data_IF_350076772565
#
_entry.id   IF_350076772565
#
_cell.length_a   1.000
_cell.length_b   1.000
_cell.length_c   1.000
_cell.angle_alpha   90.00
_cell.angle_beta   90.00
_cell.angle_gamma   90.00
#
_symmetry.space_group_name_H-M   'P 1'
#
loop_
_entity.id
_entity.type
_entity.pdbx_description
1 polymer ?
#
# COMPACT_ATOMS: atom_id res chain seq x y z
N UNK A 1 19.55 -25.27 -6.66
CA UNK A 1 18.95 -24.45 -7.69
C UNK A 1 18.95 -24.99 -9.27
N UNK A 2 17.59 -24.72 -9.59
CA UNK A 2 17.67 -24.96 -11.30
C UNK A 2 18.51 -23.55 -11.66
N UNK A 3 19.08 -23.64 -13.03
CA UNK A 3 19.83 -22.60 -13.35
C UNK A 3 18.62 -21.07 -13.59
N UNK A 4 17.29 -21.96 -13.32
CA UNK A 4 16.27 -20.93 -14.35
C UNK A 4 15.74 -20.06 -12.86
N UNK A 5 16.11 -20.43 -11.85
CA UNK A 5 15.29 -20.17 -10.65
C UNK A 5 16.11 -18.38 -10.01
N UNK A 6 17.02 -18.36 -10.01
CA UNK A 6 17.59 -17.17 -9.52
C UNK A 6 17.15 -16.06 -10.69
N UNK A 7 17.28 -16.45 -11.72
CA UNK A 7 16.54 -15.14 -13.01
C UNK A 7 15.55 -14.58 -12.43
N UNK A 8 14.15 -15.77 -12.66
CA UNK A 8 13.18 -15.73 -11.98
C UNK A 8 13.07 -14.55 -10.87
N UNK A 9 13.83 -14.92 -9.60
CA UNK A 9 13.83 -14.19 -8.25
C UNK A 9 14.29 -13.39 -7.93
N UNK A 10 15.00 -12.96 -9.36
CA UNK A 10 15.70 -11.07 -9.94
C UNK A 10 14.68 -10.34 -11.07
N UNK A 11 13.76 -10.85 -11.61
CA UNK A 11 12.73 -10.55 -11.89
C UNK A 11 11.82 -10.08 -11.20
N UNK A 12 11.20 -10.75 -10.52
CA UNK A 12 10.29 -10.84 -9.39
C UNK A 12 10.76 -10.03 -8.30
N UNK A 13 11.99 -9.63 -7.73
CA UNK A 13 12.40 -8.92 -6.92
C UNK A 13 12.30 -7.43 -7.55
N UNK A 14 12.35 -7.58 -8.72
CA UNK A 14 12.15 -5.54 -9.19
C UNK A 14 11.12 -5.34 -9.97
N UNK A 15 9.87 -6.59 -10.17
CA UNK A 15 8.89 -6.14 -11.22
C UNK A 15 7.68 -6.01 -10.08
N UNK A 16 7.86 -6.81 -8.96
CA UNK A 16 6.55 -6.28 -8.17
C UNK A 16 6.55 -5.10 -7.57
N UNK A 17 7.65 -4.99 -6.65
CA UNK A 17 8.12 -3.11 -6.23
C UNK A 17 7.66 -2.06 -7.44
N UNK A 18 7.85 -2.31 -8.37
CA UNK A 18 7.91 -1.39 -9.43
C UNK A 18 6.38 -1.24 -9.69
N UNK A 19 5.54 -2.58 -10.16
CA UNK A 19 4.12 -2.53 -10.27
C UNK A 19 3.22 -1.93 -9.29
N UNK A 20 4.07 -1.64 -8.02
CA UNK A 20 2.95 -1.17 -6.63
C UNK A 20 3.61 0.23 -6.81
N UNK A 21 4.53 0.41 -6.70
CA UNK A 21 5.55 1.84 -6.78
C UNK A 21 3.88 2.56 -8.23
N UNK A 22 4.18 1.81 -9.28
CA UNK A 22 3.05 2.31 -10.37
C UNK A 22 1.53 2.81 -9.75
N UNK A 23 1.06 1.62 -9.23
CA UNK A 23 -0.41 1.81 -8.80
C UNK A 23 -0.29 3.08 -7.63
N UNK A 24 0.59 2.86 -6.38
CA UNK A 24 0.18 3.63 -5.65
C UNK A 24 0.81 5.50 -6.04
N UNK A 25 1.26 5.51 -6.88
CA UNK A 25 2.13 6.90 -7.58
C UNK A 25 0.90 7.31 -8.23
N UNK A 26 0.32 6.50 -9.26
CA UNK A 26 -1.24 6.72 -10.00
C UNK A 26 -2.37 7.30 -8.78
N UNK A 27 -2.56 6.37 -7.97
CA UNK A 27 -3.70 6.86 -6.82
C UNK A 27 -3.48 7.90 -6.22
N UNK A 28 -2.04 8.46 -6.26
CA UNK A 28 -1.61 9.83 -5.13
C UNK A 28 -1.62 11.25 -6.43
N UNK A 29 -1.49 11.18 -7.64
CA UNK A 29 -1.21 11.84 -8.02
C UNK A 29 -2.08 12.35 -9.22
N UNK A 30 -2.57 10.80 -9.88
CA UNK A 30 -3.57 10.88 -11.37
C UNK A 30 -4.71 11.10 -11.07
N UNK A 31 -4.95 9.73 -9.93
CA UNK A 31 -6.60 9.84 -9.80
C UNK A 31 -7.40 10.32 -8.72
N UNK A 32 -6.34 10.79 -7.88
CA UNK A 32 -7.32 11.25 -6.84
C UNK A 32 -7.24 13.09 -6.98
N UNK A 33 -6.23 13.95 -7.28
CA UNK A 33 -6.59 14.94 -7.46
C UNK A 33 -7.88 15.67 -8.37
N UNK A 34 -8.17 15.16 -9.66
CA UNK A 34 -9.57 15.18 -10.25
C UNK A 34 -10.57 15.05 -9.39
N UNK A 35 -10.32 14.05 -8.62
CA UNK A 35 -11.90 13.42 -7.98
C UNK A 35 -12.09 14.42 -6.86
N UNK A 36 -10.73 14.64 -6.20
CA UNK A 36 -10.91 15.80 -5.09
C UNK A 36 -11.65 17.30 -5.55
N UNK A 37 -11.38 17.44 -7.14
CA UNK A 37 -11.21 19.07 -7.20
C UNK A 37 -12.43 19.16 -7.90
N UNK A 38 -13.82 17.88 -8.33
CA UNK A 38 -14.65 17.59 -9.11
C UNK A 38 -16.15 17.45 -8.40
N UNK A 39 -15.55 16.17 -7.64
CA UNK A 39 -16.85 15.36 -7.44
C UNK A 39 -17.43 16.10 -5.73
N UNK A 40 -18.67 15.77 -6.19
CA UNK A 40 -19.58 16.10 -4.74
C UNK A 40 -19.48 15.12 -3.68
N UNK A 41 -19.77 15.39 -2.32
CA UNK A 41 -19.33 14.67 -1.58
C UNK A 41 -19.46 13.29 -1.66
N UNK A 42 -21.10 12.70 -1.52
CA UNK A 42 -21.08 11.49 -1.72
C UNK A 42 -20.97 10.69 -3.13
N UNK A 43 -20.79 11.18 -3.87
CA UNK A 43 -19.74 10.72 -4.97
C UNK A 43 -18.38 10.20 -5.19
N UNK A 44 -17.29 11.36 -4.42
CA UNK A 44 -16.25 11.23 -3.90
C UNK A 44 -16.56 10.24 -2.73
N UNK A 45 -16.96 10.26 -1.79
CA UNK A 45 -17.28 8.99 -1.36
C UNK A 45 -17.39 7.85 -1.65
N UNK A 46 -18.07 7.24 -2.63
CA UNK A 46 -18.49 6.00 -3.16
C UNK A 46 -17.22 5.44 -3.83
N UNK A 47 -16.30 6.64 -4.97
CA UNK A 47 -15.33 6.77 -5.72
C UNK A 47 -13.98 6.15 -4.95
N UNK A 48 -13.64 6.63 -3.91
CA UNK A 48 -12.82 6.38 -3.20
C UNK A 48 -13.04 5.24 -2.25
N UNK A 49 -14.21 5.01 -1.75
CA UNK A 49 -14.25 3.51 -0.87
C UNK A 49 -14.76 2.56 -1.89
N UNK A 50 -14.83 2.17 -3.02
CA UNK A 50 -14.56 1.47 -4.10
C UNK A 50 -12.90 1.39 -4.35
N UNK A 51 -11.82 2.75 -4.39
CA UNK A 51 -10.50 2.14 -4.61
C UNK A 51 -10.08 1.41 -3.58
N UNK A 52 -10.20 1.88 -2.39
CA UNK A 52 -10.11 1.55 -1.04
C UNK A 52 -10.37 -0.26 -0.48
N UNK A 53 -11.39 -0.42 -1.12
CA UNK A 53 -11.69 -1.52 -1.50
C UNK A 53 -10.84 -2.82 -2.42
N UNK A 54 -10.65 -2.04 -3.56
CA UNK A 54 -10.24 -2.74 -4.78
C UNK A 54 -8.41 -3.04 -4.10
N UNK A 55 -7.58 -2.42 -3.19
CA UNK A 55 -6.28 -2.07 -2.90
C UNK A 55 -5.94 -3.74 -2.50
N UNK A 56 -6.32 -4.41 -1.25
CA UNK A 56 -6.20 -5.97 -0.95
C UNK A 56 -5.64 -6.68 -2.35
N UNK A 57 -6.57 -7.00 -3.19
CA UNK A 57 -6.25 -7.35 -4.64
C UNK A 57 -5.02 -7.38 -5.33
N UNK A 58 -4.10 -6.68 -5.29
CA UNK A 58 -2.99 -6.23 -5.41
C UNK A 58 -1.95 -5.77 -4.37
N UNK A 59 -2.25 -5.38 -3.35
CA UNK A 59 -1.30 -4.86 -2.50
C UNK A 59 -0.80 -6.27 -2.16
N UNK A 60 -1.02 -7.11 -1.21
CA UNK A 60 -0.64 -7.65 -0.45
C UNK A 60 0.03 -8.76 -1.62
N UNK A 61 -0.35 -9.08 -2.61
CA UNK A 61 0.48 -9.84 -3.83
C UNK A 61 2.05 -9.07 -4.31
N UNK A 62 2.01 -8.23 -4.50
CA UNK A 62 3.17 -7.37 -4.67
C UNK A 62 3.89 -7.08 -3.64
N UNK A 63 3.43 -6.84 -2.18
CA UNK A 63 4.11 -6.88 -1.23
C UNK A 63 4.91 -8.39 -0.77
N UNK A 64 3.80 -9.66 -0.77
CA UNK A 64 4.46 -10.96 -0.51
C UNK A 64 5.39 -10.85 -1.56
N UNK A 65 5.34 -11.22 -2.95
CA UNK A 65 6.02 -11.27 -4.29
C UNK A 65 7.58 -10.56 -4.11
N UNK A 66 7.72 -9.43 -4.00
CA UNK A 66 9.05 -8.53 -3.74
C UNK A 66 9.47 -8.56 -2.13
N UNK A 67 9.04 -8.89 -1.15
CA UNK A 67 9.33 -9.36 -0.16
C UNK A 67 10.33 -10.71 0.10
N UNK A 68 9.57 -11.13 -0.19
CA UNK A 68 9.98 -12.79 -0.64
C UNK A 68 11.35 -13.26 -1.45
N UNK A 69 11.18 -12.90 -2.93
CA UNK A 69 12.15 -12.67 -4.00
C UNK A 69 13.55 -11.82 -3.58
N UNK A 70 13.18 -10.99 -2.81
CA UNK A 70 14.63 -10.36 -2.18
C UNK A 70 14.90 -11.38 -1.33
N UNK A 71 14.23 -11.33 0.24
CA UNK A 71 14.82 -12.40 1.26
C UNK A 71 15.41 -13.50 0.40
N UNK A 72 15.17 -13.94 -0.60
CA UNK A 72 15.58 -15.38 -0.85
C UNK A 72 16.73 -15.40 -1.71
N UNK A 73 16.91 -13.96 -2.63
CA UNK A 73 17.74 -13.75 -3.40
C UNK A 73 18.88 -13.17 -2.46
N UNK A 74 19.07 -12.38 -0.91
CA UNK A 74 19.78 -12.24 -0.11
C UNK A 74 20.30 -13.75 1.09
N UNK A 75 19.26 -14.67 0.61
CA UNK A 75 19.85 -15.80 0.97
C UNK A 75 20.93 -16.75 -0.04
N UNK A 76 20.53 -16.95 -0.94
CA UNK A 76 21.30 -17.44 -1.88
C UNK A 76 22.50 -16.40 -2.28
N UNK A 77 22.76 -15.74 -1.79
CA UNK A 77 23.76 -14.96 -2.13
C UNK A 77 25.55 -14.91 -1.40
N UNK A 78 25.60 -16.14 -1.55
CA UNK A 78 26.29 -16.51 -0.19
C UNK A 78 27.82 -16.03 -0.50
N UNK A 79 28.53 -15.68 -1.37
CA UNK A 79 29.83 -15.06 -1.85
C UNK A 79 30.52 -14.37 -0.82
N UNK A 80 31.52 -14.11 -0.50
CA UNK A 80 32.25 -13.15 0.28
C UNK A 80 32.47 -12.14 -0.71
N UNK A 81 32.56 -11.88 -1.65
CA UNK A 81 32.63 -10.64 -2.55
C UNK A 81 31.73 -10.26 -2.84
N UNK A 82 30.41 -10.85 -2.41
CA UNK A 82 29.29 -10.14 -2.72
C UNK A 82 27.88 -9.97 -1.79
N UNK A 83 28.85 -9.51 -0.41
CA UNK A 83 28.50 -8.39 0.65
C UNK A 83 27.31 -7.83 0.81
N UNK A 84 27.57 -6.86 -0.25
CA UNK A 84 26.87 -5.39 -0.55
C UNK A 84 25.96 -5.81 -1.28
N UNK A 85 25.89 -6.79 -2.52
CA UNK A 85 24.62 -7.04 -3.03
C UNK A 85 23.38 -7.87 -2.09
N UNK A 86 23.99 -8.66 -1.33
CA UNK A 86 23.07 -9.38 -0.06
C UNK A 86 22.57 -8.29 0.79
N UNK A 87 23.40 -7.44 1.51
CA UNK A 87 22.55 -6.09 1.99
C UNK A 87 21.52 -5.12 1.41
N UNK A 88 22.32 -5.29 0.32
CA UNK A 88 20.47 -4.46 -0.53
C UNK A 88 19.67 -5.34 -0.87
N UNK A 89 19.51 -6.68 -0.78
CA UNK A 89 18.23 -7.54 -1.15
C UNK A 89 17.77 -7.83 0.25
N UNK A 90 18.34 -7.64 1.48
CA UNK A 90 18.10 -7.31 3.15
C UNK A 90 16.88 -6.12 3.47
N UNK A 91 17.62 -5.15 2.27
CA UNK A 91 17.08 -3.19 2.54
C UNK A 91 15.88 -3.49 1.63
N UNK A 92 16.03 -4.38 0.49
CA UNK A 92 14.58 -3.94 -0.25
C UNK A 92 13.27 -5.04 0.25
N UNK A 93 14.07 -6.27 0.70
CA UNK A 93 12.83 -7.05 1.56
C UNK A 93 12.41 -6.17 2.81
N UNK A 94 13.08 -5.71 3.68
CA UNK A 94 12.77 -4.69 4.15
C UNK A 94 11.59 -3.90 4.01
N UNK A 95 12.18 -2.97 3.36
CA UNK A 95 11.16 -2.44 2.72
C UNK A 95 9.82 -2.68 2.29
N UNK A 96 9.79 -3.29 1.60
CA UNK A 96 8.55 -3.92 0.91
C UNK A 96 7.73 -4.45 2.19
N UNK A 97 8.72 -5.54 2.88
CA UNK A 97 7.60 -5.88 4.14
C UNK A 97 7.35 -4.95 4.98
N UNK A 98 7.57 -3.62 5.09
CA UNK A 98 7.24 -2.16 6.26
C UNK A 98 6.22 -2.14 5.48
N UNK A 99 5.71 -1.96 4.11
CA UNK A 99 4.27 -1.50 3.75
C UNK A 99 3.47 -1.76 4.58
N UNK A 100 3.28 -3.18 5.58
CA UNK A 100 2.40 -3.81 5.93
C UNK A 100 1.92 -3.23 7.06
N UNK A 101 3.22 -3.08 8.01
CA UNK A 101 2.80 -2.20 9.19
C UNK A 101 2.45 -1.01 9.40
N UNK A 102 2.80 -0.64 8.16
CA UNK A 102 3.17 1.16 7.91
C UNK A 102 1.18 1.25 7.62
N UNK A 103 1.04 0.35 7.24
CA UNK A 103 -0.65 0.06 6.75
C UNK A 103 -2.15 -0.05 7.91
N UNK A 104 -1.57 -1.25 8.71
CA UNK A 104 -2.49 -2.05 9.43
C UNK A 104 -2.20 -0.98 10.68
N UNK A 105 -1.04 -0.74 11.25
CA UNK A 105 -0.84 -0.03 12.54
C UNK A 105 -1.16 1.92 12.09
N UNK A 106 -1.07 2.13 11.47
CA UNK A 106 -0.85 3.74 11.17
C UNK A 106 -1.84 4.10 10.31
N UNK A 107 -1.88 3.52 8.88
CA UNK A 107 -3.32 4.07 8.02
C UNK A 107 -4.41 3.75 8.24
N UNK A 108 -4.68 2.27 8.68
CA UNK A 108 -5.46 1.67 8.88
C UNK A 108 -6.96 2.35 10.00
N UNK A 109 -6.28 2.29 11.40
CA UNK A 109 -7.17 3.14 12.48
C UNK A 109 -6.81 4.68 12.74
N UNK A 110 -6.29 5.14 11.41
CA UNK A 110 -6.07 6.47 11.02
C UNK A 110 -6.76 7.12 9.92
N UNK A 111 -6.25 7.35 8.99
CA UNK A 111 -7.06 7.81 7.48
C UNK A 111 -8.01 7.38 6.82
N UNK A 112 -7.53 5.59 6.90
CA UNK A 112 -8.37 5.05 6.56
C UNK A 112 -9.83 4.69 6.65
N UNK A 113 -9.80 4.35 8.37
CA UNK A 113 -10.72 3.81 9.00
C UNK A 113 -11.85 5.63 9.13
N UNK A 114 -11.23 7.07 9.55
CA UNK A 114 -11.99 8.16 9.35
C UNK A 114 -12.76 8.39 8.15
N UNK A 115 -11.81 7.62 6.63
CA UNK A 115 -12.34 7.78 5.53
C UNK A 115 -13.58 6.64 5.14
N UNK A 116 -13.62 5.64 6.07
CA UNK A 116 -14.75 4.47 5.87
C UNK A 116 -15.59 5.22 7.25
N UNK A 117 -15.81 5.96 8.42
CA UNK A 117 -16.45 6.58 8.82
C UNK A 117 -17.13 7.32 8.04
N UNK A 118 -16.72 8.18 7.44
CA UNK A 118 -17.37 9.59 6.65
C UNK A 118 -18.07 8.71 5.59
N UNK A 119 -17.65 7.91 5.01
CA UNK A 119 -18.54 7.36 3.76
C UNK A 119 -19.41 6.77 4.77
N UNK A 120 -19.56 6.01 5.74
CA UNK A 120 -20.59 5.60 6.16
C UNK A 120 -21.59 6.67 6.68
N UNK A 121 -21.38 7.87 7.22
CA UNK A 121 -22.24 9.10 7.69
C UNK A 121 -22.47 10.00 6.99
N UNK A 122 -21.87 9.83 5.27
CA UNK A 122 -22.62 9.89 4.15
C UNK A 122 -23.57 9.42 2.88
N UNK A 123 -23.40 8.44 3.15
CA UNK A 123 -23.92 7.39 2.30
C UNK A 123 -25.18 6.20 3.09
N UNK A 124 -25.32 6.30 4.54
CA UNK A 124 -26.48 5.84 5.65
C UNK A 124 -27.52 5.70 4.83
N UNK A 125 -28.06 6.80 4.50
CA UNK A 125 -29.26 6.52 3.70
C UNK A 125 -29.82 6.04 2.38
N UNK A 126 -28.27 5.71 1.90
CA UNK A 126 -28.48 4.94 0.77
C UNK A 126 -28.64 3.54 1.20
N UNK A 127 -28.26 3.21 2.22
CA UNK A 127 -28.44 1.58 3.18
C UNK A 127 -26.57 1.22 3.27
N UNK A 128 -25.64 1.83 3.29
CA UNK A 128 -24.18 1.88 3.22
C UNK A 128 -24.16 1.73 5.07
N UNK A 129 -23.68 0.55 5.47
CA UNK A 129 -23.23 0.20 6.94
C UNK A 129 -21.72 -0.70 7.03
N UNK A 130 -21.22 0.18 7.68
CA UNK A 130 -19.24 -0.88 8.17
C UNK A 130 -20.01 -1.95 8.85
N UNK A 131 -19.29 -3.20 8.59
CA UNK A 131 -19.39 -4.51 9.41
C UNK A 131 -18.72 -4.10 11.30
N UNK A 132 -19.23 -5.25 11.78
CA UNK A 132 -18.22 -4.97 13.44
C UNK A 132 -17.27 -5.89 12.81
N UNK A 133 -15.79 -5.02 13.69
CA UNK A 133 -14.69 -5.74 13.37
C UNK A 133 -14.35 -6.72 13.62
N UNK A 134 -14.09 -7.70 12.87
CA UNK A 134 -13.48 -8.85 12.60
C UNK A 134 -14.57 -9.68 11.72
N UNK A 135 -15.96 -9.31 11.32
CA UNK A 135 -16.77 -9.98 9.89
C UNK A 135 -16.62 -9.80 8.64
N UNK A 136 -16.00 -10.26 7.90
CA UNK A 136 -15.56 -10.08 6.52
C UNK A 136 -14.07 -9.26 6.44
N UNK A 137 -14.06 -8.39 5.60
CA UNK A 137 -12.70 -7.91 5.38
C UNK A 137 -12.52 -7.04 5.87
N UNK A 138 -11.04 -6.38 5.78
CA UNK A 138 -10.43 -5.12 7.26
C UNK A 138 -11.50 -3.90 6.20
N UNK A 139 -11.98 -3.78 5.43
CA UNK A 139 -12.06 -2.61 3.99
C UNK A 139 -13.25 -2.71 4.73
N UNK A 140 -14.39 -3.57 4.91
CA UNK A 140 -15.76 -3.71 5.53
C UNK A 140 -16.05 -3.19 6.69
N UNK A 141 -14.52 -3.16 7.80
CA UNK A 141 -14.98 -3.05 9.45
C UNK A 141 -14.63 -1.39 9.55
N UNK A 142 -16.00 -1.41 10.78
CA UNK A 142 -15.01 -0.11 11.23
C UNK A 142 -14.01 -0.29 12.01
N UNK A 143 -12.65 0.30 11.73
CA UNK A 143 -11.17 0.36 11.67
C UNK A 143 -11.15 1.57 13.08
N UNK A 144 -11.51 2.96 12.42
CA UNK A 144 -11.35 4.03 12.92
C UNK A 144 -11.20 3.82 14.56
N UNK A 145 -9.75 4.64 15.03
CA UNK A 145 -9.20 5.07 16.41
C UNK A 145 -10.65 6.23 16.91
N UNK A 146 -10.90 5.74 17.91
CA UNK A 146 -11.43 7.28 18.47
C UNK A 146 -11.23 9.03 17.93
N UNK A 147 -10.25 9.23 18.13
CA UNK A 147 -9.51 10.37 17.27
C UNK A 147 -9.60 10.34 15.72
N UNK A 148 -9.66 9.43 15.08
CA UNK A 148 -9.85 9.54 13.75
C UNK A 148 -10.83 9.81 13.36
N UNK A 149 -12.29 8.61 14.17
CA UNK A 149 -13.94 9.31 13.78
C UNK A 149 -14.06 10.54 14.30
N UNK A 150 -13.64 10.95 15.37
CA UNK A 150 -14.00 12.80 15.64
C UNK A 150 -13.54 13.91 14.58
N UNK A 151 -12.07 13.47 13.67
CA UNK A 151 -11.56 13.94 13.55
C UNK A 151 -12.22 14.24 11.79
N UNK A 152 -12.68 12.80 11.58
CA UNK A 152 -13.93 12.42 10.59
C UNK A 152 -15.27 13.57 10.51
N UNK A 153 -15.74 13.15 11.83
CA UNK A 153 -16.58 14.44 11.83
C UNK A 153 -16.84 15.87 11.32
N UNK A 154 -15.73 16.16 11.92
CA UNK A 154 -15.27 17.83 11.89
C UNK A 154 -15.01 18.04 9.98
N UNK A 155 -14.92 17.22 9.56
CA UNK A 155 -13.85 17.44 8.18
C UNK A 155 -14.54 16.86 6.50
N UNK A 156 -14.71 17.91 5.95
CA UNK A 156 -15.03 16.92 4.20
C UNK A 156 -14.64 15.82 3.57
N UNK A 157 -15.54 15.11 3.57
CA UNK A 157 -14.63 14.12 2.48
C UNK A 157 -13.67 14.48 1.81
N UNK A 158 -13.61 15.31 1.06
CA UNK A 158 -12.26 16.25 0.32
C UNK A 158 -10.87 15.94 1.00
N UNK A 159 -10.85 16.38 2.22
CA UNK A 159 -10.14 16.29 3.01
C UNK A 159 -9.28 15.38 3.54
N UNK A 160 -10.28 14.42 4.02
CA UNK A 160 -9.80 12.90 4.10
C UNK A 160 -8.89 12.36 3.36
N UNK A 161 -9.76 12.35 1.67
CA UNK A 161 -8.98 12.19 0.30
C UNK A 161 -7.75 12.35 0.15
N UNK A 162 -7.94 13.50 0.40
CA UNK A 162 -6.44 14.46 0.08
C UNK A 162 -5.27 14.02 1.20
N UNK A 163 -5.49 13.89 2.64
CA UNK A 163 -4.80 13.17 3.56
C UNK A 163 -4.79 12.00 2.93
N UNK A 164 -5.46 10.84 3.03
CA UNK A 164 -5.43 9.56 2.26
C UNK A 164 -4.09 9.50 1.34
N UNK A 165 -4.26 10.05 -0.16
CA UNK A 165 -3.71 10.62 -0.97
C UNK A 165 -1.94 10.74 -0.37
N UNK A 166 -2.11 12.08 0.68
CA UNK A 166 -0.24 12.31 0.93
C UNK A 166 -0.34 10.80 1.69
N UNK A 167 -0.94 10.54 2.76
CA UNK A 167 -0.46 9.54 3.32
C UNK A 167 0.10 8.26 2.17
N UNK A 168 -0.91 7.86 1.50
CA UNK A 168 -0.64 6.79 0.58
C UNK A 168 1.11 6.98 -0.25
N UNK A 169 1.42 8.39 -0.58
CA UNK A 169 2.58 8.73 -1.42
C UNK A 169 3.67 8.25 -0.38
N UNK A 170 3.91 7.68 0.95
CA UNK A 170 4.48 6.74 1.63
C UNK A 170 4.95 5.38 1.04
N UNK A 171 4.20 4.92 0.74
CA UNK A 171 4.14 3.68 0.28
C UNK A 171 4.62 3.42 -1.24
N UNK A 172 4.60 4.12 -2.27
CA UNK A 172 4.76 4.19 -3.21
C UNK A 172 7.12 4.63 -3.39
N UNK A 173 7.02 5.60 -2.28
CA UNK A 173 8.72 6.17 -1.98
C UNK A 173 9.19 4.78 -1.45
N UNK A 174 8.53 4.03 -0.56
CA UNK A 174 9.41 2.96 0.03
C UNK A 174 9.57 1.91 -1.33
N UNK A 175 8.54 1.24 -1.83
CA UNK A 175 8.71 0.95 -2.60
C UNK A 175 9.84 1.06 -3.74
N UNK A 176 9.40 2.44 -3.93
CA UNK A 176 10.52 2.83 -5.53
C UNK A 176 11.71 2.36 -4.86
N UNK A 177 11.83 2.62 -3.83
CA UNK A 177 13.72 2.20 -3.35
C UNK A 177 13.68 0.77 -3.31
N UNK A 178 12.72 0.33 -3.00
CA UNK A 178 13.13 -1.20 -2.85
C UNK A 178 13.33 -1.46 -4.12
N UNK A 179 12.79 -1.58 -5.62
CA UNK A 179 12.78 -1.50 -6.66
C UNK A 179 14.26 -1.04 -6.83
N UNK A 180 14.95 -0.09 -6.93
CA UNK A 180 16.27 0.37 -7.24
C UNK A 180 17.14 -0.08 -6.33
N UNK A 181 16.87 -0.28 -5.33
CA UNK A 181 18.40 -1.15 -4.41
C UNK A 181 18.02 -2.67 -4.77
N UNK A 182 16.96 -3.26 -5.13
CA UNK A 182 17.04 -4.69 -5.74
C UNK A 182 17.66 -4.95 -7.22
N UNK A 183 17.03 -3.95 -8.13
CA UNK A 183 18.07 -3.98 -9.27
C UNK A 183 19.30 -3.27 -9.65
N UNK A 184 20.06 -2.77 -8.66
CA UNK A 184 21.36 -2.36 -8.32
C UNK A 184 22.24 -3.65 -7.37
N UNK A 185 21.46 -4.24 -6.33
CA UNK A 185 21.76 -6.00 -6.00
C UNK A 185 22.37 -6.96 -7.11
N UNK A 186 20.92 -6.36 -8.52
CA UNK A 186 21.24 -7.83 -9.25
C UNK A 186 22.27 -7.57 -10.19
N UNK A 187 22.97 -6.24 -10.48
CA UNK A 187 24.24 -5.50 -10.99
C UNK A 187 25.47 -6.34 -10.31
N UNK A 188 25.36 -6.21 -9.53
CA UNK A 188 26.52 -6.36 -8.40
C UNK A 188 26.82 -8.03 -8.19
N UNK A 189 26.18 -9.09 -8.60
CA UNK A 189 26.29 -10.16 -8.49
C UNK A 189 26.18 -11.76 -9.42
#
# INVERSE_FOLDING_TARGET
MSDTTIPILRAIATIAPAIYTGFTFAYTHVAMPPLTTHAPPKLLAKQWFQAYEFAPAYVGPMILLGASSNALLAYFTSSPSSVLARGLYVVAAGAMASVVPYTMLYMEPGVNGAGKCKVQGLLREDGFLLKVKGKGKVTEWDSASEEARRWAETVDMKVIVQTWARTNAWRYVISGVAMVVSAAATVLV
#
